data_IF_478586827244
#
_entry.id   IF_478586827244
#
_cell.length_a   1.000
_cell.length_b   1.000
_cell.length_c   1.000
_cell.angle_alpha   90.00
_cell.angle_beta   90.00
_cell.angle_gamma   90.00
#
_symmetry.space_group_name_H-M   'P 1'
#
loop_
_entity.id
_entity.type
_entity.pdbx_description
1 polymer ?
#
# COMPACT_ATOMS: atom_id res chain seq x y z
N UNK A 1 34.21 -16.39 -3.87
CA UNK A 1 32.63 -16.00 -3.47
C UNK A 1 32.79 -14.51 -4.78
N UNK A 2 31.33 -14.79 -5.79
CA UNK A 2 30.97 -13.94 -6.92
C UNK A 2 30.66 -13.00 -6.18
N UNK A 3 31.10 -11.80 -6.52
CA UNK A 3 30.22 -10.47 -6.59
C UNK A 3 28.78 -10.35 -6.42
N UNK A 4 28.29 -11.13 -6.91
CA UNK A 4 26.34 -11.63 -6.79
C UNK A 4 26.38 -11.67 -5.50
N UNK A 5 27.23 -12.43 -4.66
CA UNK A 5 26.50 -13.24 -3.18
C UNK A 5 26.65 -11.88 -2.24
N UNK A 6 28.02 -11.33 -2.90
CA UNK A 6 27.86 -10.10 -1.61
C UNK A 6 27.09 -8.82 -1.62
N UNK A 7 26.77 -8.55 -2.93
CA UNK A 7 25.34 -7.38 -3.22
C UNK A 7 24.31 -8.10 -2.92
N UNK A 8 24.11 -8.98 -2.56
CA UNK A 8 22.95 -9.84 -2.33
C UNK A 8 22.45 -10.23 -0.89
N UNK A 9 23.81 -10.38 -0.30
CA UNK A 9 24.23 -9.96 1.14
C UNK A 9 24.33 -8.76 1.73
N UNK A 10 24.45 -7.39 0.81
CA UNK A 10 24.63 -6.10 1.21
C UNK A 10 23.33 -6.01 1.23
N UNK A 11 22.29 -5.78 -0.05
CA UNK A 11 21.02 -5.42 -0.31
C UNK A 11 20.35 -5.93 0.76
N UNK A 12 20.08 -7.19 1.35
CA UNK A 12 19.48 -7.99 2.29
C UNK A 12 19.83 -7.52 3.37
N UNK A 13 21.06 -7.01 4.02
CA UNK A 13 21.51 -6.67 5.21
C UNK A 13 21.08 -5.10 5.22
N UNK A 14 21.34 -4.38 4.51
CA UNK A 14 20.43 -2.96 4.39
C UNK A 14 19.08 -2.83 4.85
N UNK A 15 18.44 -3.67 3.90
CA UNK A 15 16.63 -3.94 4.26
C UNK A 15 16.39 -4.06 5.60
N UNK A 16 17.12 -5.48 5.74
CA UNK A 16 17.30 -6.01 7.21
C UNK A 16 17.61 -4.90 8.40
N UNK A 17 18.88 -4.67 7.83
CA UNK A 17 18.71 -3.13 8.98
C UNK A 17 17.62 -1.86 8.91
N UNK A 18 17.29 -1.30 7.86
CA UNK A 18 16.04 -0.49 7.53
C UNK A 18 14.63 -0.62 8.30
N UNK A 19 14.62 -2.38 8.67
CA UNK A 19 13.31 -2.98 9.52
C UNK A 19 13.61 -2.88 10.98
N UNK A 20 15.32 -3.43 11.29
CA UNK A 20 15.71 -2.90 12.87
C UNK A 20 15.32 -1.90 13.22
N UNK A 21 15.64 -0.56 12.59
CA UNK A 21 15.65 0.61 12.67
C UNK A 21 13.75 1.06 13.13
N UNK A 22 13.02 -0.09 12.65
CA UNK A 22 11.72 0.89 12.80
C UNK A 22 11.14 0.96 14.29
N UNK A 23 10.90 2.06 15.00
CA UNK A 23 10.46 2.07 16.35
C UNK A 23 8.96 1.62 16.31
N UNK A 24 9.60 0.68 17.63
CA UNK A 24 8.46 0.32 18.65
C UNK A 24 7.26 1.10 19.19
N UNK A 25 7.20 2.40 18.56
CA UNK A 25 6.54 3.36 19.43
C UNK A 25 5.14 3.49 18.48
N UNK A 26 4.41 2.55 17.92
CA UNK A 26 2.92 2.47 17.69
C UNK A 26 1.81 2.36 18.69
N UNK A 27 1.31 3.32 19.02
CA UNK A 27 0.33 3.85 19.99
C UNK A 27 -0.41 2.77 19.67
N UNK A 28 -0.60 1.58 20.65
CA UNK A 28 -1.68 0.70 21.22
C UNK A 28 -2.50 1.62 21.21
N UNK A 29 -3.40 1.70 20.86
CA UNK A 29 -4.86 2.27 21.11
C UNK A 29 -6.03 0.70 21.79
N UNK A 30 -6.53 1.65 22.98
CA UNK A 30 -7.52 0.87 23.43
C UNK A 30 -8.59 0.64 22.74
N UNK A 31 -9.43 0.06 22.40
CA UNK A 31 -10.68 -0.52 21.82
C UNK A 31 -11.52 -0.24 22.83
N UNK A 32 -12.36 0.51 22.30
CA UNK A 32 -13.85 1.30 23.29
C UNK A 32 -14.62 1.20 22.13
N UNK A 33 -16.09 0.71 22.27
CA UNK A 33 -17.03 0.31 21.57
C UNK A 33 -17.42 1.98 21.60
N UNK A 34 -17.81 2.49 20.72
CA UNK A 34 -18.68 3.94 20.11
C UNK A 34 -20.39 4.02 20.39
N UNK A 35 -20.73 4.79 20.36
CA UNK A 35 -22.46 5.16 20.05
C UNK A 35 -22.50 3.79 18.99
N UNK A 36 -22.23 4.43 17.96
CA UNK A 36 -22.69 3.56 16.65
C UNK A 36 -22.76 1.90 16.48
N UNK A 37 -21.17 1.37 17.15
CA UNK A 37 -21.32 -0.47 17.97
C UNK A 37 -22.48 -0.53 18.14
N UNK A 38 -23.32 0.01 19.36
CA UNK A 38 -24.27 -0.17 20.36
C UNK A 38 -25.43 -0.55 19.46
N UNK A 39 -25.52 0.94 18.92
CA UNK A 39 -26.48 1.19 17.77
C UNK A 39 -26.82 -0.20 16.65
N UNK A 40 -26.14 -0.62 16.10
CA UNK A 40 -26.37 -1.81 14.92
C UNK A 40 -25.84 -2.61 15.82
N UNK A 41 -25.79 -3.49 17.05
CA UNK A 41 -26.17 -4.11 17.53
C UNK A 41 -27.19 -4.35 17.98
N UNK A 42 -28.02 -3.07 18.38
CA UNK A 42 -29.22 -3.16 18.80
C UNK A 42 -30.25 -3.28 17.45
N UNK A 43 -29.69 -3.11 16.16
CA UNK A 43 -30.77 -3.20 15.01
C UNK A 43 -31.13 -4.65 14.56
N UNK A 44 -32.61 -5.44 14.27
CA UNK A 44 -32.30 -6.42 13.85
C UNK A 44 -32.01 -6.56 12.23
N UNK A 45 -31.71 -8.03 11.82
CA UNK A 45 -31.10 -8.23 10.55
C UNK A 45 -31.93 -7.69 9.44
N UNK A 46 -33.64 -7.91 9.74
CA UNK A 46 -34.57 -7.27 8.34
C UNK A 46 -34.04 -5.92 8.35
N UNK A 47 -34.30 -4.56 9.69
CA UNK A 47 -34.08 -4.00 9.76
C UNK A 47 -32.53 -2.81 9.53
N UNK A 48 -31.46 -3.91 9.91
CA UNK A 48 -29.90 -3.55 9.44
C UNK A 48 -30.45 -3.40 7.30
N UNK A 49 -30.68 -4.67 6.73
CA UNK A 49 -31.08 -4.49 5.63
C UNK A 49 -31.75 -3.15 4.68
N UNK A 50 -32.94 -3.33 5.82
CA UNK A 50 -33.77 -2.32 5.46
C UNK A 50 -33.68 -0.72 5.33
N UNK A 51 -32.83 -0.22 6.69
CA UNK A 51 -32.22 0.66 6.59
C UNK A 51 -31.52 1.46 5.43
N UNK A 52 -31.56 2.35 5.06
CA UNK A 52 -31.05 2.74 4.16
C UNK A 52 -29.18 3.54 4.64
N UNK A 53 -28.07 3.36 3.53
CA UNK A 53 -26.76 2.74 4.35
C UNK A 53 -26.16 4.26 5.03
N UNK A 54 -26.72 5.55 4.87
CA UNK A 54 -26.85 7.12 4.90
C UNK A 54 -26.92 7.05 6.34
N UNK A 55 -28.05 6.04 7.13
CA UNK A 55 -28.31 6.17 8.01
C UNK A 55 -27.94 5.32 8.95
N UNK A 56 -27.04 4.04 8.81
CA UNK A 56 -26.29 3.22 9.14
C UNK A 56 -24.87 4.24 9.62
N UNK A 57 -24.75 4.88 9.18
CA UNK A 57 -22.95 5.72 9.60
C UNK A 57 -23.77 6.97 10.17
N UNK A 58 -22.15 7.34 10.83
CA UNK A 58 -22.37 8.22 11.64
C UNK A 58 -22.17 9.79 11.00
N UNK A 59 -23.11 10.46 11.27
CA UNK A 59 -22.98 11.73 10.08
C UNK A 59 -21.78 12.50 9.99
N UNK A 60 -21.32 12.82 11.17
CA UNK A 60 -20.11 13.57 11.55
C UNK A 60 -18.90 12.67 10.89
N UNK A 61 -18.94 11.60 11.23
CA UNK A 61 -17.75 10.69 10.52
C UNK A 61 -18.06 10.54 9.36
N UNK A 62 -18.87 10.36 8.38
CA UNK A 62 -19.39 10.57 7.04
C UNK A 62 -19.19 11.96 6.45
N UNK A 63 -19.49 12.95 7.11
CA UNK A 63 -19.05 14.53 6.67
C UNK A 63 -17.35 14.55 7.10
N UNK A 64 -16.91 14.13 7.82
CA UNK A 64 -15.55 13.79 7.99
C UNK A 64 -14.80 13.16 6.53
N UNK A 65 -15.23 11.94 6.45
CA UNK A 65 -14.78 11.16 4.98
C UNK A 65 -14.94 12.05 3.69
N UNK A 66 -16.11 12.57 3.57
CA UNK A 66 -15.99 13.47 2.35
C UNK A 66 -15.08 14.72 2.25
N UNK A 67 -15.22 15.60 3.35
CA UNK A 67 -13.77 16.27 3.68
C UNK A 67 -12.47 15.47 3.37
N UNK A 68 -12.61 14.47 3.76
CA UNK A 68 -10.83 13.93 3.30
C UNK A 68 -10.95 13.08 1.67
N UNK A 69 -12.13 13.10 1.08
CA UNK A 69 -11.95 12.47 -0.51
C UNK A 69 -11.44 13.89 -0.73
N UNK A 70 -12.22 14.79 -0.64
CA UNK A 70 -12.13 15.76 -1.72
C UNK A 70 -10.63 16.57 -1.53
N UNK A 71 -9.54 16.05 -0.55
CA UNK A 71 -8.74 16.73 -0.17
C UNK A 71 -7.38 15.54 -1.10
N UNK A 72 -7.77 14.10 -1.41
CA UNK A 72 -7.09 13.33 -1.37
C UNK A 72 -6.27 13.47 -2.68
N UNK A 73 -7.20 13.92 -3.85
CA UNK A 73 -6.70 13.93 -5.21
C UNK A 73 -6.16 15.17 -5.68
N UNK A 74 -5.74 16.19 -4.61
CA UNK A 74 -5.48 17.64 -4.79
C UNK A 74 -4.13 17.09 -3.90
N UNK A 75 -4.14 16.23 -2.94
CA UNK A 75 -2.65 16.11 -2.53
C UNK A 75 -1.99 14.74 -2.89
N UNK A 76 -2.35 13.79 -3.82
CA UNK A 76 -1.86 13.03 -4.50
C UNK A 76 -1.17 13.76 -5.74
N UNK A 77 -1.83 14.35 -6.60
CA UNK A 77 -1.63 15.45 -7.89
C UNK A 77 -0.33 16.28 -6.98
N UNK A 78 -0.30 16.90 -5.92
CA UNK A 78 0.87 17.88 -5.51
C UNK A 78 2.16 17.08 -5.31
N UNK A 79 1.77 16.04 -4.23
CA UNK A 79 3.28 14.81 -4.05
C UNK A 79 3.59 14.33 -5.65
N UNK A 80 2.81 13.84 -6.04
CA UNK A 80 3.14 13.25 -7.72
C UNK A 80 4.27 14.57 -8.45
N UNK A 81 3.36 16.01 -9.04
CA UNK A 81 3.51 17.06 -9.30
C UNK A 81 5.06 17.44 -8.57
N UNK A 82 5.41 17.24 -6.99
CA UNK A 82 6.57 18.21 -6.74
C UNK A 82 7.55 17.19 -6.96
N UNK A 83 7.17 15.73 -6.86
CA UNK A 83 8.51 14.78 -6.87
C UNK A 83 8.92 14.74 -8.71
N UNK A 84 7.74 14.93 -9.56
CA UNK A 84 7.90 15.13 -11.18
C UNK A 84 9.19 16.40 -11.50
N UNK A 85 8.70 17.50 -10.48
CA UNK A 85 9.14 19.15 -11.36
C UNK A 85 10.63 18.61 -10.35
N UNK A 86 10.90 18.33 -9.16
CA UNK A 86 12.27 18.40 -8.19
C UNK A 86 12.59 17.74 -9.27
N UNK A 87 12.92 16.29 -10.02
CA UNK A 87 13.16 15.57 -11.00
C UNK A 87 14.00 16.00 -12.22
N UNK A 88 13.04 16.52 -12.99
CA UNK A 88 12.68 17.47 -13.89
C UNK A 88 13.95 19.12 -13.73
N UNK A 89 13.94 19.34 -12.98
CA UNK A 89 14.15 20.43 -12.46
C UNK A 89 15.76 20.23 -12.33
N UNK A 90 16.54 19.48 -11.60
CA UNK A 90 17.61 18.88 -11.08
C UNK A 90 18.55 18.46 -12.76
N UNK A 91 17.37 17.41 -13.28
CA UNK A 91 18.33 17.38 -14.76
C UNK A 91 17.96 19.07 -15.69
N UNK A 92 17.06 19.53 -16.08
CA UNK A 92 17.32 20.92 -17.06
C UNK A 92 17.99 21.88 -16.35
N UNK A 93 18.24 22.03 -15.07
CA UNK A 93 19.33 23.24 -14.74
C UNK A 93 20.68 22.72 -14.91
N UNK A 94 20.89 21.40 -15.21
CA UNK A 94 22.30 20.82 -15.12
C UNK A 94 23.19 20.50 -13.69
N UNK A 95 22.02 20.80 -12.82
CA UNK A 95 22.47 20.58 -11.50
C UNK A 95 22.51 18.99 -11.10
N UNK A 96 22.00 17.92 -11.89
CA UNK A 96 22.35 16.23 -11.99
C UNK A 96 23.50 15.93 -12.32
N UNK A 97 24.23 16.75 -13.55
CA UNK A 97 25.56 16.90 -14.04
C UNK A 97 26.87 17.82 -12.76
N UNK A 98 26.40 18.40 -12.33
CA UNK A 98 27.36 19.58 -11.17
C UNK A 98 27.14 18.16 -10.08
N UNK A 99 26.17 17.76 -9.57
CA UNK A 99 26.05 16.42 -8.50
C UNK A 99 26.64 15.06 -8.88
N UNK A 100 26.85 14.71 -10.54
CA UNK A 100 27.15 13.50 -10.66
C UNK A 100 28.88 14.14 -10.62
N UNK A 101 29.45 15.07 -10.69
CA UNK A 101 30.98 15.29 -10.89
C UNK A 101 31.49 15.17 -9.80
N UNK A 102 30.51 16.53 -8.93
CA UNK A 102 30.80 16.69 -7.17
C UNK A 102 31.20 15.08 -6.58
N UNK A 103 30.04 14.22 -7.09
CA UNK A 103 29.85 12.90 -5.90
C UNK A 103 31.88 11.68 -6.76
N UNK A 104 31.99 11.88 -8.14
CA UNK A 104 32.87 11.72 -8.52
C UNK A 104 34.20 12.07 -8.68
N UNK A 105 34.64 13.40 -7.76
CA UNK A 105 35.52 13.73 -7.05
C UNK A 105 35.68 13.48 -5.91
N UNK A 106 34.53 13.39 -5.25
CA UNK A 106 34.51 12.83 -3.76
C UNK A 106 34.39 11.39 -3.46
N UNK A 107 33.96 10.32 -3.88
CA UNK A 107 34.18 8.68 -3.96
C UNK A 107 35.57 8.54 -4.81
N UNK A 108 35.87 7.20 -4.04
CA UNK A 108 37.19 6.36 -4.95
C UNK A 108 36.02 5.27 -5.61
N UNK A 109 35.90 5.78 -6.82
CA UNK A 109 35.29 4.29 -7.66
C UNK A 109 33.71 4.73 -8.12
N UNK A 110 33.50 4.57 -9.80
CA UNK A 110 32.73 4.48 -10.35
C UNK A 110 31.32 3.65 -9.74
N UNK A 111 31.08 3.05 -9.15
CA UNK A 111 30.37 1.97 -8.40
C UNK A 111 29.80 2.86 -6.64
N UNK A 112 30.75 3.32 -6.38
CA UNK A 112 30.14 4.50 -5.17
C UNK A 112 29.89 5.76 -5.74
N UNK A 113 30.31 6.53 -6.90
CA UNK A 113 29.22 7.40 -7.45
C UNK A 113 28.24 7.39 -7.94
N UNK A 114 27.86 6.06 -8.51
CA UNK A 114 26.23 5.64 -9.26
C UNK A 114 25.49 5.32 -7.94
N UNK A 115 26.13 4.35 -6.97
CA UNK A 115 25.22 4.38 -5.40
C UNK A 115 25.02 5.73 -4.59
N UNK A 116 25.66 6.46 -4.97
CA UNK A 116 25.77 7.64 -4.23
C UNK A 116 24.89 8.51 -5.10
N UNK A 117 24.40 8.57 -6.38
CA UNK A 117 24.00 9.10 -7.03
C UNK A 117 22.32 9.06 -7.25
N UNK A 118 22.16 7.23 -7.11
CA UNK A 118 20.86 6.91 -6.85
C UNK A 118 19.93 7.44 -5.80
N UNK A 119 21.02 7.38 -4.62
CA UNK A 119 21.04 7.90 -3.24
C UNK A 119 20.22 8.94 -3.51
N UNK A 120 21.15 10.38 -3.71
CA UNK A 120 20.95 11.30 -3.99
C UNK A 120 19.21 11.69 -4.53
N UNK A 121 19.14 10.91 -5.90
CA UNK A 121 17.69 11.02 -6.41
C UNK A 121 16.39 10.53 -5.61
N UNK A 122 16.69 9.11 -4.71
CA UNK A 122 15.44 9.17 -4.13
C UNK A 122 15.50 10.04 -3.06
N UNK A 123 16.70 10.77 -2.51
CA UNK A 123 16.42 11.65 -1.33
C UNK A 123 15.83 12.98 -1.94
N UNK A 124 16.03 13.43 -2.95
CA UNK A 124 15.34 14.57 -3.84
C UNK A 124 13.85 14.43 -4.14
N UNK A 125 13.18 13.23 -4.58
CA UNK A 125 11.73 12.55 -4.53
C UNK A 125 11.59 12.92 -3.47
N UNK A 126 12.29 12.03 -2.20
CA UNK A 126 11.21 12.26 -0.72
C UNK A 126 11.70 13.69 -0.16
N UNK A 127 12.28 14.46 -0.27
CA UNK A 127 12.47 15.33 -0.26
C UNK A 127 11.62 16.23 -0.25
N UNK A 128 11.62 16.72 -1.86
CA UNK A 128 10.43 17.30 -2.71
C UNK A 128 8.96 16.98 -2.16
N UNK A 129 8.45 15.59 -2.00
CA UNK A 129 7.22 15.68 -1.41
C UNK A 129 7.05 15.14 0.29
N UNK A 130 8.11 15.97 0.61
CA UNK A 130 7.87 16.00 2.02
C UNK A 130 6.69 16.84 2.94
N UNK A 131 6.41 17.85 2.80
CA UNK A 131 5.65 18.88 2.84
C UNK A 131 4.10 18.75 2.48
N UNK A 132 3.76 17.93 1.14
CA UNK A 132 2.67 17.38 0.61
C UNK A 132 2.07 16.30 1.81
N UNK A 133 3.49 15.14 1.79
CA UNK A 133 2.80 14.21 2.21
C UNK A 133 2.65 14.51 4.14
N UNK A 134 3.54 15.54 4.86
CA UNK A 134 3.12 16.05 6.08
C UNK A 134 1.79 16.60 6.12
N UNK A 135 1.14 17.48 4.82
CA UNK A 135 -0.18 18.24 5.14
C UNK A 135 -1.12 16.44 4.77
N UNK A 136 -0.76 15.27 4.35
CA UNK A 136 -1.72 13.98 4.35
C UNK A 136 -1.92 13.54 5.88
N UNK A 137 -0.58 13.55 5.82
CA UNK A 137 -0.52 13.31 7.30
C UNK A 137 -1.63 14.12 8.40
N UNK A 138 -1.31 15.53 9.05
CA UNK A 138 -2.30 16.44 9.41
C UNK A 138 -3.53 16.11 9.16
N UNK A 139 -3.91 16.31 8.14
CA UNK A 139 -5.59 15.56 7.74
C UNK A 139 -5.63 14.08 8.13
N UNK A 140 -5.26 13.34 8.05
CA UNK A 140 -5.42 12.04 8.49
C UNK A 140 -5.45 12.61 10.32
N UNK A 141 -4.66 12.78 10.69
CA UNK A 141 -4.53 13.36 12.03
C UNK A 141 -6.14 14.06 12.56
N UNK A 142 -5.92 14.89 11.73
CA UNK A 142 -7.58 15.85 12.00
C UNK A 142 -8.67 15.24 12.18
N UNK A 143 -8.97 14.03 11.00
CA UNK A 143 -10.15 13.38 10.88
C UNK A 143 -9.51 12.27 11.66
N UNK A 144 -9.24 11.72 12.59
CA UNK A 144 -8.99 10.65 13.78
C UNK A 144 -8.84 9.74 13.23
N UNK A 145 -7.94 9.60 11.81
CA UNK A 145 -7.75 8.53 11.08
C UNK A 145 -5.92 7.73 11.52
N UNK A 146 -5.36 9.06 12.08
CA UNK A 146 -4.04 8.32 12.57
C UNK A 146 -3.73 8.86 13.89
N UNK A 147 -3.16 8.53 15.24
CA UNK A 147 -3.14 8.97 16.58
C UNK A 147 -1.77 9.34 16.08
N UNK A 148 -0.41 8.76 15.25
CA UNK A 148 0.71 8.73 15.02
C UNK A 148 1.21 10.22 15.50
N UNK A 149 2.09 10.04 16.53
CA UNK A 149 2.81 12.10 16.67
C UNK A 149 2.98 12.48 15.76
N UNK A 150 3.76 13.29 15.68
CA UNK A 150 4.57 14.28 14.73
C UNK A 150 5.69 14.06 14.22
N UNK A 151 6.20 13.87 15.48
CA UNK A 151 7.73 13.45 15.43
C UNK A 151 7.89 12.06 15.30
N UNK A 152 7.08 10.87 15.69
CA UNK A 152 6.75 9.42 15.43
C UNK A 152 6.87 9.19 13.53
N UNK A 153 5.82 10.74 13.20
CA UNK A 153 4.74 10.31 11.63
C UNK A 153 6.73 10.81 10.80
N UNK A 154 7.47 11.69 11.86
CA UNK A 154 8.99 12.60 11.22
C UNK A 154 9.89 11.69 10.88
N UNK A 155 9.82 10.73 12.16
CA UNK A 155 10.67 9.28 12.17
C UNK A 155 10.65 7.98 11.18
N UNK A 156 8.80 7.75 11.31
CA UNK A 156 8.76 6.87 9.91
C UNK A 156 9.58 7.20 8.36
N UNK A 157 8.68 8.69 8.63
CA UNK A 157 9.38 9.13 6.96
C UNK A 157 10.94 9.08 6.87
N UNK A 158 11.65 9.55 7.64
CA UNK A 158 13.04 10.11 7.70
C UNK A 158 13.64 8.09 7.61
N UNK A 159 13.30 7.06 8.47
CA UNK A 159 13.40 5.92 8.09
C UNK A 159 13.17 5.12 6.56
N UNK A 160 12.08 5.64 6.14
CA UNK A 160 11.75 5.21 4.57
C UNK A 160 12.55 6.18 3.52
N UNK A 161 12.96 7.23 4.08
CA UNK A 161 13.49 8.28 2.83
C UNK A 161 15.29 7.40 2.63
N UNK A 162 15.68 6.72 4.43
CA UNK A 162 17.52 6.29 3.84
C UNK A 162 16.54 4.92 3.30
N UNK A 163 15.90 4.19 3.59
CA UNK A 163 15.24 2.99 3.20
C UNK A 163 15.27 3.37 1.75
N UNK A 164 14.44 4.22 1.19
CA UNK A 164 14.82 4.62 -0.62
C UNK A 164 15.91 4.95 -1.20
N UNK A 165 16.96 5.75 -0.14
CA UNK A 165 18.21 5.89 -0.53
C UNK A 165 19.14 4.99 -1.04
N UNK A 166 19.11 3.89 -0.12
CA UNK A 166 19.64 2.77 0.34
C UNK A 166 19.23 1.85 -1.30
N UNK A 167 18.07 1.16 -1.11
CA UNK A 167 17.56 1.07 -2.55
C UNK A 167 17.86 1.76 -3.45
N UNK A 168 17.52 2.57 -3.93
CA UNK A 168 17.30 3.94 -5.32
C UNK A 168 19.70 3.49 -5.23
N UNK A 169 20.27 3.87 -4.59
CA UNK A 169 21.19 3.47 -4.87
C UNK A 169 21.74 2.45 -5.41
N UNK A 170 21.55 1.01 -4.63
CA UNK A 170 21.78 -0.07 -4.70
C UNK A 170 21.44 -0.28 -6.55
N UNK A 171 19.80 -0.30 -7.02
CA UNK A 171 19.56 -0.29 -7.84
C UNK A 171 20.27 0.44 -8.97
N UNK A 172 20.71 1.91 -8.62
CA UNK A 172 21.36 2.17 -10.10
C UNK A 172 22.75 1.63 -10.21
N UNK A 173 23.57 1.63 -9.18
CA UNK A 173 24.47 0.87 -9.01
C UNK A 173 24.73 -0.53 -9.85
N UNK A 174 23.99 -1.53 -9.84
CA UNK A 174 23.73 -2.58 -10.07
C UNK A 174 23.22 -2.52 -11.85
N UNK A 175 22.35 -1.66 -12.24
CA UNK A 175 22.22 -1.18 -13.63
C UNK A 175 23.54 -1.01 -14.25
N UNK A 176 24.26 0.34 -14.08
CA UNK A 176 24.97 0.46 -14.25
C UNK A 176 26.36 -0.48 -14.71
N UNK A 177 26.45 -1.10 -13.42
CA UNK A 177 27.08 -2.38 -14.61
C UNK A 177 26.84 -3.35 -15.12
N UNK A 178 25.52 -3.47 -15.20
CA UNK A 178 24.86 -4.18 -16.09
C UNK A 178 24.70 -4.31 -17.21
N UNK A 179 24.75 -2.84 -17.81
CA UNK A 179 24.69 -2.03 -18.82
C UNK A 179 26.28 -2.20 -19.59
N UNK A 180 27.41 -1.98 -18.45
CA UNK A 180 28.66 -2.04 -19.06
C UNK A 180 29.16 -2.99 -19.52
N UNK A 181 28.35 -4.39 -19.06
CA UNK A 181 28.10 -5.39 -19.43
C UNK A 181 27.71 -6.33 -20.23
N UNK A 182 26.57 -5.87 -20.58
CA UNK A 182 26.08 -6.86 -21.72
C UNK A 182 24.98 -5.86 -22.70
N UNK A 183 24.56 -5.73 -23.52
CA UNK A 183 23.29 -5.29 -24.44
C UNK A 183 22.61 -5.49 -23.79
N UNK A 184 22.02 -6.64 -22.95
CA UNK A 184 21.05 -7.27 -22.67
C UNK A 184 20.52 -7.36 -20.71
N UNK A 185 20.78 -6.03 -20.83
CA UNK A 185 21.07 -5.65 -19.56
C UNK A 185 19.26 -5.63 -18.53
N UNK A 186 18.85 -5.00 -19.26
CA UNK A 186 17.26 -5.21 -19.17
C UNK A 186 16.62 -6.38 -18.60
N UNK A 187 16.59 -7.89 -18.96
CA UNK A 187 16.85 -9.28 -19.14
C UNK A 187 17.71 -9.56 -17.28
N UNK A 188 18.66 -9.61 -16.69
CA UNK A 188 19.04 -9.85 -15.49
C UNK A 188 18.65 -8.52 -14.61
N UNK A 189 18.68 -7.15 -15.05
CA UNK A 189 17.73 -6.62 -14.12
C UNK A 189 16.65 -7.02 -13.57
N UNK A 190 15.54 -6.70 -14.95
CA UNK A 190 14.22 -7.40 -14.61
C UNK A 190 14.23 -8.67 -13.55
N UNK A 191 14.80 -9.60 -14.33
CA UNK A 191 14.92 -10.64 -13.21
C UNK A 191 15.19 -10.49 -11.54
N UNK A 192 15.97 -9.92 -11.10
CA UNK A 192 16.65 -9.10 -10.48
C UNK A 192 15.31 -8.44 -9.59
N UNK A 193 14.70 -7.57 -10.27
CA UNK A 193 13.68 -7.18 -9.61
C UNK A 193 12.62 -8.18 -9.46
N UNK A 194 11.84 -8.86 -9.59
CA UNK A 194 11.11 -9.98 -9.92
C UNK A 194 11.42 -10.56 -8.56
N UNK A 195 12.97 -11.08 -8.86
CA UNK A 195 13.02 -12.33 -7.55
C UNK A 195 13.16 -11.38 -6.14
N UNK A 196 13.80 -9.88 -6.09
CA UNK A 196 13.99 -9.07 -4.98
C UNK A 196 12.13 -9.01 -4.41
N UNK A 197 11.07 -8.89 -5.13
CA UNK A 197 9.87 -8.22 -5.03
C UNK A 197 8.95 -9.57 -4.82
N UNK A 198 9.50 -11.36 -5.19
CA UNK A 198 8.74 -12.09 -4.88
C UNK A 198 9.54 -12.68 -3.30
N UNK A 199 10.87 -12.60 -3.20
CA UNK A 199 11.66 -12.73 -1.66
C UNK A 199 10.91 -11.59 -0.99
N UNK A 200 10.87 -10.39 -1.27
CA UNK A 200 10.82 -9.19 -0.36
C UNK A 200 8.82 -9.59 0.57
N UNK A 201 8.08 -10.20 -1.03
CA UNK A 201 7.15 -10.56 -0.48
C UNK A 201 6.83 -11.87 0.87
N UNK A 202 7.50 -12.56 0.51
CA UNK A 202 7.95 -13.63 1.41
C UNK A 202 8.63 -13.44 3.01
N UNK A 203 9.70 -12.43 2.73
CA UNK A 203 9.63 -12.21 3.89
C UNK A 203 9.09 -10.78 4.44
N UNK A 204 8.27 -10.28 4.23
CA UNK A 204 7.79 -9.18 4.71
C UNK A 204 6.70 -9.42 5.73
N UNK A 205 5.57 -11.18 6.15
CA UNK A 205 5.55 -11.44 6.95
C UNK A 205 6.22 -11.93 8.08
N UNK A 206 7.50 -12.24 7.96
CA UNK A 206 8.73 -13.43 8.81
C UNK A 206 9.11 -11.96 9.43
N UNK A 207 9.86 -10.65 8.87
CA UNK A 207 10.79 -9.99 9.07
C UNK A 207 10.03 -8.79 9.65
N UNK A 208 9.03 -8.01 8.64
CA UNK A 208 8.43 -6.67 8.42
C UNK A 208 7.32 -7.00 9.53
N UNK A 209 6.98 -7.64 9.68
CA UNK A 209 5.11 -7.99 10.35
C UNK A 209 5.52 -7.65 11.60
N UNK A 210 6.36 -8.71 12.70
CA UNK A 210 6.55 -8.97 13.50
C UNK A 210 6.88 -7.71 14.88
N UNK A 211 7.72 -6.90 13.94
CA UNK A 211 8.45 -5.31 14.15
C UNK A 211 7.68 -4.59 14.34
N UNK A 212 6.76 -4.41 13.01
CA UNK A 212 5.61 -3.17 13.09
C UNK A 212 4.35 -3.84 13.92
N UNK A 213 3.93 -5.10 13.62
CA UNK A 213 2.49 -5.33 14.18
C UNK A 213 3.15 -6.53 15.68
N UNK A 214 3.65 -6.16 16.42
CA UNK A 214 3.68 -7.37 17.51
C UNK A 214 2.63 -8.30 18.09
N UNK A 215 2.46 -9.33 17.85
CA UNK A 215 1.35 -9.88 17.97
C UNK A 215 1.45 -11.40 18.63
N UNK A 216 0.76 -11.36 19.11
CA UNK A 216 0.60 -12.65 19.88
C UNK A 216 0.22 -14.18 19.35
N UNK A 217 0.57 -15.09 20.11
CA UNK A 217 0.67 -16.70 19.43
C UNK A 217 -0.81 -16.37 19.47
N UNK A 218 -1.09 -17.66 18.37
CA UNK A 218 -2.15 -18.20 17.36
C UNK A 218 -3.55 -17.98 18.30
N UNK A 219 -4.30 -17.27 17.85
CA UNK A 219 -5.29 -16.93 18.47
C UNK A 219 -6.54 -18.47 18.57
N UNK A 220 -6.68 -19.16 19.73
CA UNK A 220 -7.08 -20.75 19.50
C UNK A 220 -8.63 -19.88 19.10
N UNK A 221 -9.22 -19.17 19.52
CA UNK A 221 -10.69 -19.05 19.31
C UNK A 221 -11.05 -18.61 17.87
N UNK A 222 -10.36 -17.74 17.42
CA UNK A 222 -10.52 -17.60 15.30
C UNK A 222 -9.86 -18.52 14.61
N UNK A 223 -9.25 -19.22 15.19
CA UNK A 223 -8.43 -20.72 14.40
C UNK A 223 -9.29 -21.38 14.32
N UNK A 224 -10.28 -21.55 15.70
CA UNK A 224 -11.63 -22.72 15.60
C UNK A 224 -12.45 -22.58 14.97
N UNK A 225 -12.89 -20.95 14.97
CA UNK A 225 -14.37 -20.55 13.98
C UNK A 225 -13.34 -20.62 12.33
N UNK A 226 -12.65 -20.19 11.99
CA UNK A 226 -12.05 -20.21 10.96
C UNK A 226 -11.78 -21.57 10.21
N UNK A 227 -11.41 -22.32 10.77
CA UNK A 227 -10.71 -23.94 10.25
C UNK A 227 -11.92 -24.39 9.35
N UNK A 228 -13.05 -24.38 9.80
CA UNK A 228 -14.29 -24.68 8.63
C UNK A 228 -14.49 -24.13 7.59
N UNK A 229 -14.39 -22.89 7.56
CA UNK A 229 -14.69 -22.01 6.90
C UNK A 229 -13.33 -21.89 5.78
N UNK A 230 -11.99 -22.00 5.98
CA UNK A 230 -10.84 -21.89 5.28
C UNK A 230 -10.84 -23.44 4.86
N UNK A 231 -11.26 -24.38 4.85
CA UNK A 231 -11.61 -25.81 4.58
C UNK A 231 -12.41 -25.32 3.46
N UNK A 232 -13.34 -24.71 3.35
CA UNK A 232 -14.32 -24.95 2.27
C UNK A 232 -14.00 -24.08 1.49
N UNK A 233 -12.67 -23.00 1.54
CA UNK A 233 -11.79 -22.89 0.26
C UNK A 233 -10.91 -23.47 -0.22
N UNK A 234 -10.94 -24.81 0.52
CA UNK A 234 -9.31 -25.47 0.10
C UNK A 234 -7.84 -25.03 1.13
N UNK A 235 -8.47 -24.07 1.81
CA UNK A 235 -7.23 -23.64 2.21
C UNK A 235 -6.85 -24.63 3.87
N UNK A 236 -5.78 -25.11 4.20
CA UNK A 236 -5.46 -25.48 5.48
C UNK A 236 -4.18 -25.13 5.71
N UNK A 237 -4.15 -25.40 7.08
CA UNK A 237 -3.17 -24.79 8.24
C UNK A 237 -2.89 -23.48 7.92
N UNK A 238 -3.45 -22.43 7.46
CA UNK A 238 -2.72 -20.88 7.45
C UNK A 238 -3.06 -20.00 8.65
N UNK A 239 -1.89 -19.79 9.60
CA UNK A 239 -1.69 -19.48 11.02
C UNK A 239 -2.57 -17.87 10.87
N UNK A 240 -3.30 -17.67 11.92
CA UNK A 240 -4.27 -16.70 12.16
C UNK A 240 -3.70 -16.25 13.67
N UNK A 241 -3.15 -14.83 13.17
CA UNK A 241 -2.52 -14.00 14.55
C UNK A 241 -3.49 -12.94 14.67
N UNK A 242 -3.00 -12.63 16.05
CA UNK A 242 -4.17 -11.10 16.90
C UNK A 242 -2.90 -10.69 17.18
N UNK A 243 -3.04 -9.19 16.59
CA UNK A 243 -2.32 -8.10 16.90
C UNK A 243 -2.36 -7.56 18.39
N UNK A 244 -1.22 -7.81 19.30
CA UNK A 244 -1.16 -7.02 20.60
C UNK A 244 -1.96 -5.81 20.85
N UNK A 245 -2.45 -5.00 19.84
CA UNK A 245 -3.22 -3.69 19.43
C UNK A 245 -3.45 -3.48 18.61
N UNK A 246 -4.74 -2.37 18.50
CA UNK A 246 -4.81 -1.78 17.31
C UNK A 246 -3.83 -0.95 16.77
N UNK A 247 -3.01 -1.22 16.13
CA UNK A 247 -1.82 -0.57 15.24
C UNK A 247 -2.77 0.27 14.03
N UNK A 248 -1.81 1.71 13.82
CA UNK A 248 -1.99 2.08 12.41
C UNK A 248 -2.02 1.59 11.19
N UNK A 249 -3.00 1.58 10.83
CA UNK A 249 -3.48 0.53 9.49
C UNK A 249 -3.51 -0.79 9.56
N UNK A 250 -3.66 -1.05 10.58
CA UNK A 250 -4.42 -3.23 10.97
C UNK A 250 -5.88 -2.15 11.83
N UNK A 251 -5.86 -1.79 12.66
CA UNK A 251 -7.38 -1.02 12.98
C UNK A 251 -8.09 -1.26 12.23
N UNK A 252 -9.44 -2.37 13.11
CA UNK A 252 -10.56 -2.74 12.44
C UNK A 252 -10.53 -3.62 10.84
N UNK A 253 -8.91 -4.39 11.07
CA UNK A 253 -8.74 -5.05 9.59
C UNK A 253 -8.29 -7.01 10.13
N UNK A 254 -9.02 -7.75 9.41
CA UNK A 254 -8.08 -8.71 8.98
C UNK A 254 -7.69 -8.56 7.29
N UNK A 255 -6.42 -8.69 7.68
CA UNK A 255 -5.69 -8.72 6.68
C UNK A 255 -4.68 -9.97 6.30
N UNK A 256 -4.45 -10.20 4.72
CA UNK A 256 -3.48 -11.49 4.27
C UNK A 256 -2.08 -10.85 4.40
N UNK A 257 -1.06 -11.28 5.19
CA UNK A 257 0.26 -10.66 4.30
C UNK A 257 1.24 -12.07 3.80
N UNK A 258 1.88 -11.93 3.58
CA UNK A 258 3.04 -13.00 2.85
C UNK A 258 2.63 -13.46 1.49
N UNK A 259 3.27 -14.57 0.93
CA UNK A 259 2.72 -15.06 -0.15
C UNK A 259 3.76 -16.50 -0.28
N UNK A 260 3.32 -18.34 -1.23
CA UNK A 260 3.83 -19.49 -0.91
C UNK A 260 3.10 -19.40 0.68
N UNK A 261 4.37 -20.09 0.76
CA UNK A 261 4.32 -20.75 2.63
C UNK A 261 4.85 -19.62 3.50
N UNK A 262 5.21 -18.51 3.51
CA UNK A 262 5.20 -17.80 4.52
C UNK A 262 3.91 -16.54 4.68
N UNK A 263 2.51 -17.53 3.90
CA UNK A 263 1.53 -16.41 3.92
C UNK A 263 0.62 -16.66 5.34
N UNK A 264 0.21 -15.88 6.38
CA UNK A 264 -0.42 -15.57 7.76
C UNK A 264 -2.01 -14.61 7.66
N UNK A 265 -2.71 -14.66 8.52
CA UNK A 265 -3.79 -13.86 8.32
C UNK A 265 -3.70 -13.47 9.29
N UNK A 266 -3.41 -11.84 9.39
CA UNK A 266 -3.40 -11.20 10.28
C UNK A 266 -5.15 -10.27 10.99
N UNK A 267 -5.43 -10.34 12.64
CA UNK A 267 -6.09 -10.29 12.40
C UNK A 267 -5.89 -8.80 13.80
N UNK A 268 -6.62 -7.59 13.31
CA UNK A 268 -7.05 -5.95 14.56
C UNK A 268 -7.32 -7.16 15.87
N UNK A 269 -6.93 -6.42 17.29
CA UNK A 269 -7.80 -7.00 18.27
C UNK A 269 -8.67 -6.22 18.43
N UNK A 270 -9.12 -5.08 17.77
CA UNK A 270 -10.45 -4.85 17.68
C UNK A 270 -11.45 -5.74 16.61
N UNK A 271 -10.85 -6.52 16.08
CA UNK A 271 -11.99 -7.45 15.53
C UNK A 271 -12.38 -8.25 16.30
N UNK A 272 -11.43 -8.75 16.80
CA UNK A 272 -11.21 -9.63 17.79
C UNK A 272 -12.27 -9.65 19.19
N UNK A 273 -12.41 -8.33 19.89
CA UNK A 273 -13.38 -8.00 20.64
C UNK A 273 -14.29 -7.41 20.33
N UNK A 274 -14.39 -6.50 19.29
CA UNK A 274 -15.68 -5.35 19.18
C UNK A 274 -16.66 -6.25 18.34
N UNK A 275 -16.39 -7.46 17.14
CA UNK A 275 -17.03 -8.16 16.03
C UNK A 275 -17.53 -9.03 16.67
N UNK A 276 -18.99 -9.34 16.04
CA UNK A 276 -20.10 -10.52 16.64
C UNK A 276 -19.15 -11.55 15.77
N UNK A 277 -19.83 -12.99 16.44
CA UNK A 277 -18.96 -14.45 16.06
C UNK A 277 -19.25 -14.19 14.44
N UNK A 278 -20.49 -13.99 13.71
CA UNK A 278 -21.12 -13.80 12.15
C UNK A 278 -20.06 -12.68 11.44
N UNK A 279 -20.08 -11.97 12.23
CA UNK A 279 -19.25 -10.51 11.60
C UNK A 279 -17.87 -10.92 11.18
N UNK A 280 -16.88 -11.71 12.38
CA UNK A 280 -15.59 -12.37 12.02
C UNK A 280 -15.52 -13.18 10.44
N UNK A 281 -16.67 -14.16 10.88
CA UNK A 281 -17.09 -15.20 10.18
C UNK A 281 -16.84 -14.51 8.88
N UNK A 282 -17.40 -13.23 8.22
CA UNK A 282 -17.71 -12.49 7.15
C UNK A 282 -16.18 -12.19 6.56
N UNK A 283 -15.42 -11.40 7.82
CA UNK A 283 -14.16 -10.68 7.25
C UNK A 283 -13.29 -11.94 7.09
N UNK A 284 -13.30 -13.15 7.82
CA UNK A 284 -11.99 -14.02 7.73
C UNK A 284 -12.90 -15.02 6.50
N UNK A 285 -13.92 -14.80 6.15
CA UNK A 285 -14.29 -15.73 4.59
C UNK A 285 -14.03 -14.92 3.58
N UNK A 286 -13.74 -13.64 3.91
CA UNK A 286 -12.86 -12.25 2.95
C UNK A 286 -11.74 -12.47 2.44
N UNK A 287 -10.83 -12.53 3.82
CA UNK A 287 -9.81 -13.28 3.40
C UNK A 287 -9.34 -14.43 2.65
N UNK A 288 -10.22 -15.15 3.14
CA UNK A 288 -9.91 -16.81 2.62
C UNK A 288 -10.22 -16.49 1.10
N UNK A 289 -11.39 -15.88 0.61
CA UNK A 289 -11.39 -15.87 -0.56
C UNK A 289 -10.29 -15.40 -1.32
N UNK A 290 -9.45 -14.24 -0.85
CA UNK A 290 -8.75 -13.77 -1.51
C UNK A 290 -7.49 -14.44 -1.41
N UNK A 291 -7.14 -15.31 -0.48
CA UNK A 291 -6.61 -16.46 -0.67
C UNK A 291 -6.28 -17.67 -1.83
N UNK A 292 -7.89 -17.96 -1.78
CA UNK A 292 -8.27 -19.07 -2.71
C UNK A 292 -8.10 -18.16 -4.40
N UNK A 293 -8.09 -17.13 -4.41
CA UNK A 293 -8.10 -16.29 -5.44
C UNK A 293 -6.68 -15.82 -5.74
N UNK A 294 -5.68 -15.85 -4.89
CA UNK A 294 -4.22 -16.08 -5.37
C UNK A 294 -4.20 -14.66 -5.49
N UNK A 295 -4.50 -14.04 -4.91
CA UNK A 295 -4.99 -12.05 -4.72
C UNK A 295 -3.32 -11.67 -4.32
N UNK A 296 -2.60 -12.14 -3.57
CA UNK A 296 -0.97 -11.66 -2.84
C UNK A 296 -0.11 -11.93 -3.99
N UNK A 297 -0.22 -13.22 -4.69
CA UNK A 297 0.48 -13.34 -5.65
C UNK A 297 0.66 -12.78 -6.89
N UNK A 298 -1.06 -12.39 -7.44
CA UNK A 298 -1.33 -12.45 -8.73
C UNK A 298 -0.82 -10.77 -8.55
N UNK A 299 -0.86 -9.99 -7.53
CA UNK A 299 -1.06 -8.35 -7.12
C UNK A 299 0.65 -8.53 -7.35
N UNK A 300 1.27 -8.75 -6.77
CA UNK A 300 2.88 -8.96 -6.84
C UNK A 300 3.25 -9.06 -8.41
N UNK A 301 3.02 -9.76 -9.01
CA UNK A 301 3.40 -9.86 -10.17
C UNK A 301 2.94 -8.90 -11.38
N UNK A 302 1.79 -8.01 -10.99
CA UNK A 302 1.07 -7.48 -11.91
C UNK A 302 1.81 -5.89 -11.22
N UNK A 303 1.98 -5.54 -9.78
CA UNK A 303 3.13 -4.48 -10.04
C UNK A 303 4.48 -4.82 -10.16
N UNK A 304 5.15 -6.08 -10.80
CA UNK A 304 6.51 -6.14 -10.91
C UNK A 304 6.03 -5.81 -12.61
N UNK A 305 4.90 -6.67 -12.97
CA UNK A 305 4.88 -6.25 -14.72
C UNK A 305 4.40 -4.76 -14.92
N UNK A 306 3.74 -3.50 -14.24
CA UNK A 306 3.65 -2.21 -14.23
C UNK A 306 4.67 -1.25 -13.97
N UNK A 307 5.29 -1.73 -13.08
CA UNK A 307 6.63 -1.65 -12.64
C UNK A 307 7.75 -1.43 -13.84
N UNK A 308 7.96 -3.09 -14.39
CA UNK A 308 8.94 -3.06 -15.68
C UNK A 308 8.15 -1.94 -16.96
N UNK A 309 7.31 -1.97 -17.13
CA UNK A 309 6.34 -1.57 -17.86
C UNK A 309 6.63 0.22 -18.44
N UNK A 310 6.67 0.67 -16.85
CA UNK A 310 6.88 2.30 -16.53
C UNK A 310 8.17 2.55 -17.13
N UNK A 311 8.85 1.58 -16.94
CA UNK A 311 10.53 1.77 -16.96
C UNK A 311 11.26 1.66 -18.48
N UNK A 312 10.15 0.92 -18.94
CA UNK A 312 10.18 0.81 -20.38
C UNK A 312 9.78 1.89 -21.40
N UNK A 313 8.46 2.47 -20.90
CA UNK A 313 7.65 3.73 -21.33
C UNK A 313 9.16 5.08 -21.18
N UNK A 314 9.72 5.06 -19.80
CA UNK A 314 10.09 6.59 -19.61
C UNK A 314 11.66 6.15 -20.48
N UNK A 315 12.23 4.96 -21.00
CA UNK A 315 13.40 5.31 -21.56
C UNK A 315 13.02 4.97 -23.09
N UNK A 316 11.64 4.84 -23.71
CA UNK A 316 11.52 5.31 -25.19
C UNK A 316 11.07 6.71 -25.30
N UNK A 317 10.71 7.35 -23.95
CA UNK A 317 10.57 8.70 -23.71
C UNK A 317 11.82 9.44 -23.41
N UNK A 318 12.71 8.80 -22.96
CA UNK A 318 13.92 9.71 -22.82
C UNK A 318 14.91 9.79 -24.40
N UNK A 319 14.53 8.35 -25.24
CA UNK A 319 15.45 8.57 -26.52
C UNK A 319 14.58 9.32 -27.30
N UNK A 320 13.47 9.88 -26.98
CA UNK A 320 12.63 10.84 -27.89
C UNK A 320 12.82 11.56 -27.65
N UNK A 321 12.92 12.50 -26.31
CA UNK A 321 12.97 13.90 -26.38
C UNK A 321 14.27 14.41 -26.47
N UNK A 322 15.26 13.29 -27.21
CA UNK A 322 16.18 14.19 -28.03
C UNK A 322 17.90 14.81 -27.35
N UNK A 323 17.92 13.84 -26.09
CA UNK A 323 18.41 13.84 -25.36
C UNK A 323 19.77 14.15 -26.11
N UNK A 324 21.18 14.78 -26.06
CA UNK A 324 22.31 14.27 -26.69
C UNK A 324 23.06 13.62 -26.29
N UNK A 325 23.32 12.57 -27.20
CA UNK A 325 24.36 11.14 -27.18
C UNK A 325 25.18 11.64 -26.32
N UNK A 326 26.26 13.11 -26.13
CA UNK A 326 26.96 12.63 -25.62
C UNK A 326 26.85 13.01 -24.06
N UNK A 327 25.87 13.52 -23.73
CA UNK A 327 25.57 13.84 -22.32
C UNK A 327 25.92 12.35 -20.91
N UNK A 328 26.27 12.73 -20.37
CA UNK A 328 26.91 11.06 -19.80
C UNK A 328 25.36 10.45 -19.26
N UNK A 329 25.35 9.21 -19.64
CA UNK A 329 24.67 8.29 -18.90
C UNK A 329 23.94 8.70 -17.59
N UNK A 330 24.65 8.93 -16.52
CA UNK A 330 24.50 9.04 -15.14
C UNK A 330 23.87 10.60 -14.65
N UNK A 331 23.64 11.23 -15.38
CA UNK A 331 23.01 12.84 -15.76
C UNK A 331 21.37 12.50 -16.31
N UNK A 332 21.46 11.86 -16.92
CA UNK A 332 20.12 11.75 -17.40
C UNK A 332 18.61 10.87 -16.97
N UNK A 333 19.54 9.80 -15.38
CA UNK A 333 18.78 9.01 -14.54
C UNK A 333 18.05 10.21 -14.29
N UNK A 334 18.15 11.07 -14.08
CA UNK A 334 17.36 12.32 -13.25
C UNK A 334 15.77 12.63 -14.24
N UNK A 335 16.04 12.15 -15.29
CA UNK A 335 15.29 12.68 -16.43
C UNK A 335 14.07 11.48 -16.24
N UNK A 336 14.69 10.40 -16.47
CA UNK A 336 14.63 9.01 -16.60
C UNK A 336 13.79 9.08 -15.36
N UNK A 337 14.32 8.75 -14.23
CA UNK A 337 13.45 9.19 -12.89
C UNK A 337 12.04 10.09 -13.15
N UNK A 338 12.12 11.32 -13.40
CA UNK A 338 10.52 11.69 -13.78
C UNK A 338 10.27 11.31 -14.45
N UNK A 339 10.60 10.62 -15.68
CA UNK A 339 9.51 9.89 -16.21
C UNK A 339 8.84 8.77 -15.76
N UNK A 340 9.91 8.12 -14.89
CA UNK A 340 8.74 7.16 -14.20
C UNK A 340 7.81 7.69 -13.42
N UNK A 341 8.08 8.88 -12.87
CA UNK A 341 6.84 9.10 -12.29
C UNK A 341 6.02 9.32 -12.69
N UNK A 342 6.13 10.11 -14.11
CA UNK A 342 4.69 10.43 -14.72
C UNK A 342 3.60 8.76 -15.08
N UNK A 343 4.86 7.70 -15.58
CA UNK A 343 4.63 6.74 -15.82
C UNK A 343 3.83 5.99 -15.18
N UNK A 344 4.16 5.75 -13.62
CA UNK A 344 3.32 5.14 -12.39
C UNK A 344 2.43 6.56 -12.08
N UNK A 345 2.09 7.26 -12.35
CA UNK A 345 0.58 7.94 -12.34
C UNK A 345 -0.27 7.41 -13.33
N UNK A 346 0.24 7.81 -14.47
CA UNK A 346 -1.05 7.00 -15.64
C UNK A 346 -1.17 5.46 -15.80
N UNK A 347 -0.38 4.60 -15.17
CA UNK A 347 -0.78 3.07 -14.18
C UNK A 347 -1.73 3.03 -13.33
N UNK A 348 -1.53 3.56 -12.25
CA UNK A 348 -1.79 3.73 -10.86
C UNK A 348 -3.32 3.30 -10.81
N UNK A 349 -4.39 3.89 -12.11
CA UNK A 349 -5.68 3.48 -12.01
C UNK A 349 -5.81 2.47 -12.48
N UNK A 350 -5.27 2.15 -13.16
CA UNK A 350 -5.08 -0.12 -13.67
C UNK A 350 -5.62 -0.63 -12.31
N UNK A 351 -3.92 -0.52 -12.08
CA UNK A 351 -3.69 -0.99 -10.26
C UNK A 351 -4.84 -0.98 -8.94
N UNK A 352 -5.43 0.06 -9.08
CA UNK A 352 -6.96 0.50 -7.98
C UNK A 352 -7.79 -0.06 -8.59
N UNK A 353 -7.75 -0.03 -9.79
CA UNK A 353 -9.93 -0.25 -10.35
C UNK A 353 -8.69 -2.41 -10.32
N UNK A 354 -7.66 -2.96 -10.32
CA UNK A 354 -8.25 -4.03 -9.74
C UNK A 354 -7.91 -4.48 -8.60
N UNK A 355 -7.17 -3.69 -7.29
CA UNK A 355 -7.51 -4.02 -6.05
C UNK A 355 -8.98 -4.25 -5.54
N UNK A 356 -9.70 -3.05 -6.41
CA UNK A 356 -11.68 -2.69 -6.29
C UNK A 356 -11.91 -3.96 -6.90
N UNK A 357 -11.24 -4.42 -7.99
CA UNK A 357 -12.09 -5.86 -8.41
C UNK A 357 -12.31 -7.09 -7.37
N UNK A 358 -10.92 -7.60 -7.12
CA UNK A 358 -10.94 -8.17 -5.99
C UNK A 358 -11.39 -8.35 -4.86
N UNK A 359 -11.60 -6.85 -4.06
CA UNK A 359 -12.12 -7.04 -3.01
C UNK A 359 -13.68 -7.37 -3.53
N UNK A 360 -14.31 -6.66 -4.47
CA UNK A 360 -15.41 -7.16 -4.39
C UNK A 360 -15.93 -8.45 -4.69
N UNK A 361 -15.05 -9.42 -5.92
CA UNK A 361 -15.09 -10.58 -6.15
C UNK A 361 -15.19 -11.21 -4.49
N UNK A 362 -14.13 -10.76 -3.64
CA UNK A 362 -14.19 -11.73 -2.53
C UNK A 362 -15.29 -11.32 -1.31
N UNK A 363 -15.92 -10.23 -0.95
CA UNK A 363 -16.88 -9.49 -0.67
C UNK A 363 -18.20 -10.79 -0.72
N UNK A 364 -18.79 -10.87 -2.05
CA UNK A 364 -19.34 -12.38 -2.76
C UNK A 364 -19.02 -13.31 -2.28
N UNK A 365 -17.95 -13.54 -2.56
CA UNK A 365 -17.60 -15.11 -2.22
C UNK A 365 -17.64 -15.38 -0.87
N UNK A 366 -17.50 -14.48 0.23
CA UNK A 366 -17.53 -14.52 1.16
C UNK A 366 -19.13 -14.36 1.88
N UNK A 367 -20.06 -13.77 1.75
CA UNK A 367 -21.36 -13.47 1.65
C UNK A 367 -21.85 -14.92 0.93
N UNK A 368 -21.57 -15.57 -0.06
CA UNK A 368 -21.93 -16.74 -0.64
C UNK A 368 -21.79 -17.95 0.27
N UNK A 369 -20.61 -18.04 0.75
CA UNK A 369 -19.76 -19.39 2.07
C UNK A 369 -20.33 -18.67 3.40
N UNK A 370 -21.04 -17.00 4.05
CA UNK A 370 -21.87 -17.48 4.97
C UNK A 370 -23.13 -17.40 5.39
N UNK A 371 -23.59 -17.43 4.14
CA UNK A 371 -24.95 -17.13 4.13
C UNK A 371 -25.63 -15.73 4.72
N UNK A 372 -24.93 -15.05 5.21
CA UNK A 372 -25.10 -13.96 6.03
C UNK A 372 -25.18 -12.59 5.55
N UNK A 373 -26.12 -11.53 4.31
CA UNK A 373 -25.31 -10.93 4.21
C UNK A 373 -25.41 -9.37 5.38
N UNK A 374 -26.69 -10.21 6.18
CA UNK A 374 -26.71 -8.83 7.74
C UNK A 374 -25.51 -8.71 8.37
N UNK A 375 -24.68 -9.85 8.89
CA UNK A 375 -22.92 -9.70 9.24
C UNK A 375 -22.33 -8.89 8.75
N UNK A 376 -22.58 -9.45 7.11
CA UNK A 376 -21.51 -8.61 6.23
C UNK A 376 -22.02 -7.03 6.06
N UNK A 377 -23.04 -6.66 6.39
CA UNK A 377 -23.47 -5.08 6.20
C UNK A 377 -22.92 -4.20 7.18
N UNK A 378 -23.22 -4.96 8.76
CA UNK A 378 -22.56 -4.66 9.66
C UNK A 378 -21.54 -4.37 9.83
N UNK A 379 -20.49 -5.74 9.42
CA UNK A 379 -19.07 -5.53 9.36
C UNK A 379 -18.86 -4.48 8.64
N UNK A 380 -19.21 -4.58 7.44
CA UNK A 380 -18.37 -2.88 6.37
C UNK A 380 -18.90 -1.62 7.15
N UNK A 381 -20.13 -1.86 7.56
CA UNK A 381 -20.55 -0.22 7.72
C UNK A 381 -19.30 -0.02 9.42
N UNK A 382 -19.53 -1.22 10.56
CA UNK A 382 -18.78 -0.90 11.35
C UNK A 382 -17.08 -0.60 10.83
N UNK A 383 -16.78 -1.07 9.98
CA UNK A 383 -15.26 -1.00 9.11
C UNK A 383 -15.31 0.53 8.44
N UNK A 384 -16.69 0.96 7.72
CA UNK A 384 -16.16 2.07 7.03
C UNK A 384 -16.62 3.14 7.94
N UNK A 385 -17.15 3.01 9.23
CA UNK A 385 -17.04 4.32 10.09
C UNK A 385 -16.20 4.52 11.13
N UNK A 386 -15.35 3.48 11.40
CA UNK A 386 -14.00 3.46 12.35
C UNK A 386 -12.93 3.92 11.57
N UNK A 387 -13.03 3.56 10.04
CA UNK A 387 -11.78 4.29 9.36
C UNK A 387 -11.91 5.49 8.33
N UNK A 388 -13.33 6.04 8.86
CA UNK A 388 -13.60 7.26 8.15
C UNK A 388 -13.87 6.89 6.54
N UNK A 389 -14.05 6.00 6.21
CA UNK A 389 -14.26 5.98 4.78
C UNK A 389 -15.81 6.55 4.03
N UNK A 390 -15.52 6.71 2.97
CA UNK A 390 -16.82 7.72 2.17
C UNK A 390 -17.62 6.93 1.44
N UNK A 391 -18.75 6.74 1.51
CA UNK A 391 -19.80 6.48 0.98
C UNK A 391 -19.54 6.17 -0.68
N UNK A 392 -19.83 7.19 -0.93
CA UNK A 392 -19.41 7.14 -2.82
C UNK A 392 -18.36 8.55 -2.80
N UNK A 393 -17.21 8.16 -2.79
CA UNK A 393 -16.27 9.00 -3.45
C UNK A 393 -16.38 9.22 -5.12
N UNK A 394 -16.02 10.27 -5.53
CA UNK A 394 -15.78 11.04 -6.72
C UNK A 394 -15.28 10.22 -7.68
N UNK A 395 -15.82 10.54 -8.74
CA UNK A 395 -15.32 9.51 -10.26
C UNK A 395 -14.02 9.52 -10.12
N UNK A 396 -13.16 10.46 -9.88
CA UNK A 396 -11.82 10.87 -9.92
C UNK A 396 -11.21 10.28 -9.04
N UNK A 397 -11.36 10.78 -7.54
CA UNK A 397 -10.69 10.35 -6.51
C UNK A 397 -11.19 8.40 -6.04
N UNK A 398 -11.86 7.86 -7.34
CA UNK A 398 -11.82 6.46 -6.95
C UNK A 398 -10.64 6.05 -8.17
N UNK A 399 -11.08 6.43 -9.28
CA UNK A 399 -10.26 6.06 -10.04
C UNK A 399 -8.53 6.40 -9.78
N UNK A 400 -8.11 7.86 -9.55
CA UNK A 400 -6.49 7.95 -9.07
C UNK A 400 -5.98 7.56 -7.45
N UNK A 401 -6.97 7.87 -6.73
CA UNK A 401 -6.46 7.47 -5.03
C UNK A 401 -7.18 6.71 -3.93
N UNK A 402 -8.28 6.30 -4.54
CA UNK A 402 -8.71 5.48 -3.48
C UNK A 402 -8.64 3.92 -3.70
N UNK A 403 -8.24 2.89 -3.38
CA UNK A 403 -7.46 1.49 -3.44
C UNK A 403 -8.61 0.58 -2.66
N UNK A 404 -9.54 1.25 -2.24
CA UNK A 404 -10.85 0.43 -1.69
C UNK A 404 -12.26 0.63 -2.78
N UNK A 405 -13.39 -0.36 -3.19
CA UNK A 405 -14.08 -0.36 -3.40
C UNK A 405 -15.42 0.59 -2.71
N UNK A 406 -15.90 1.76 -3.12
CA UNK A 406 -17.09 2.13 -2.16
C UNK A 406 -17.64 1.74 -1.54
N UNK A 407 -18.05 2.54 -0.58
CA UNK A 407 -18.70 1.34 0.99
C UNK A 407 -20.08 1.30 0.46
N UNK A 408 -21.07 2.30 -0.03
CA UNK A 408 -22.20 2.42 -0.58
C UNK A 408 -22.50 1.34 -1.67
N UNK A 409 -20.98 0.87 -2.89
CA UNK A 409 -21.52 0.35 -3.95
C UNK A 409 -21.18 -1.55 -3.35
N UNK A 410 -20.18 -1.19 -2.07
CA UNK A 410 -20.11 -2.67 -1.57
C UNK A 410 -21.55 -3.27 -0.95
N UNK A 411 -22.38 -2.48 -0.16
CA UNK A 411 -23.33 -2.88 1.15
C UNK A 411 -24.64 -3.02 -0.13
N UNK A 412 -24.79 -2.08 -1.36
CA UNK A 412 -25.46 -2.56 -2.39
C UNK A 412 -25.71 -3.85 -2.93
N UNK A 413 -24.28 -4.24 -3.64
CA UNK A 413 -23.79 -5.68 -4.18
C UNK A 413 -24.35 -6.67 -2.52
N UNK A 414 -24.16 -6.89 -1.50
CA UNK A 414 -24.72 -7.45 -1.01
C UNK A 414 -25.93 -7.46 -0.97
N UNK A 415 -26.49 -6.61 -0.37
CA UNK A 415 -28.20 -6.51 -0.84
C UNK A 415 -29.04 -6.91 -2.04
N UNK A 416 -28.35 -6.98 -2.66
CA UNK A 416 -29.04 -7.17 -3.79
C UNK A 416 -29.87 -5.98 -4.75
N UNK A 417 -29.14 -4.80 -4.44
CA UNK A 417 -29.44 -3.38 -5.07
C UNK A 417 -28.85 -2.89 -5.61
N UNK A 418 -29.63 -1.56 -6.28
CA UNK A 418 -28.54 -0.58 -7.65
C UNK A 418 -27.70 -0.13 -6.56
N UNK A 419 -26.82 0.39 -7.22
CA UNK A 419 -25.49 1.00 -6.71
C UNK A 419 -26.13 2.19 -6.55
N UNK A 420 -25.68 3.06 -4.91
CA UNK A 420 -26.38 4.52 -4.95
C UNK A 420 -25.11 5.07 -5.50
N UNK A 421 -24.08 4.54 -5.61
CA UNK A 421 -22.85 5.72 -5.99
C UNK A 421 -22.72 6.04 -7.34
N UNK A 422 -23.69 5.49 -8.25
CA UNK A 422 -24.04 5.56 -9.87
C UNK A 422 -24.70 6.88 -10.12
N UNK A 423 -25.86 7.01 -9.31
CA UNK A 423 -26.73 8.09 -9.47
C UNK A 423 -25.84 9.39 -9.00
N UNK A 424 -26.06 10.38 -10.65
CA UNK A 424 -25.44 11.42 -9.92
C UNK A 424 -26.63 12.25 -8.63
N UNK A 425 -25.61 12.10 -8.05
CA UNK A 425 -26.02 12.49 -6.67
C UNK A 425 -26.80 14.32 -6.96
N UNK A 426 -27.74 14.88 -6.69
CA UNK A 426 -27.66 16.47 -6.99
C UNK A 426 -27.18 17.63 -5.68
N UNK A 427 -26.48 16.65 -4.75
CA UNK A 427 -25.81 17.19 -3.35
C UNK A 427 -24.24 16.77 -3.55
N UNK A 428 -23.90 16.67 -5.39
CA UNK A 428 -22.13 16.66 -4.98
C UNK A 428 -21.39 17.70 -5.96
#
# INVERSE_FOLDING_TARGET
>A
MSLTSRIVRIVASCFLLALIFAPHALCAREFRPDALDRQLNALSEHRLLATPIRHLLDPERSAAAHRLLRWRLPLWIVVTGAEFFALLYLWSSGNAARLRDALRRGMRGDAAAEFAMGASLAAVVRVAALIPNYARYRLDRALGRSEVLGAEWLWIWLLGTVTAMLVGGALLAIVFRLLARTKRWYLPTAAILAIAAFVGGMLYPVVVVPVLWPHHERSVQLTKENRTLAASFGLHDIPIRVAQADYAGLADRVIVVGIFTTREILASLSVERAYSIRERAFLLARVDAMLASRVPIRRTGIDLALVLLGVAIAVVLSERLGVRRDDDPLSRVALLAALLVLAYAAIAPVDLAMRRSAVFAADRAAVAMTHDPAAAVRALVRQGDHRVEGLCPSAAALIFVDPHPPLGARIAAIEGRADPCREPSPFF
#
